data_IF_936764652765
#
_entry.id   IF_936764652765
#
_cell.length_a   1.000
_cell.length_b   1.000
_cell.length_c   1.000
_cell.angle_alpha   90.00
_cell.angle_beta   90.00
_cell.angle_gamma   90.00
#
_symmetry.space_group_name_H-M   'P 1'
#
loop_
_entity.id
_entity.type
_entity.pdbx_description
1 polymer ?
#
# COMPACT_ATOMS: atom_id res chain seq x y z
N UNK A 1 -5.19 -36.72 -3.22
CA UNK A 1 -4.98 -35.53 -4.44
C UNK A 1 -4.07 -34.34 -3.45
N UNK A 2 -2.70 -34.56 -3.48
CA UNK A 2 -1.61 -33.58 -2.47
C UNK A 2 -1.99 -32.47 -3.11
N UNK A 3 -2.73 -31.43 -2.93
CA UNK A 3 -2.18 -30.15 -2.86
C UNK A 3 -0.87 -29.44 -3.36
N UNK A 4 -0.74 -29.26 -4.52
CA UNK A 4 0.54 -28.66 -4.89
C UNK A 4 0.82 -27.34 -4.29
N UNK A 5 0.74 -27.03 -3.11
CA UNK A 5 0.99 -25.86 -2.40
C UNK A 5 2.17 -24.92 -3.20
N UNK A 6 1.80 -23.65 -4.20
CA UNK A 6 2.52 -23.26 -4.79
C UNK A 6 3.87 -23.21 -3.88
N UNK A 7 5.24 -23.16 -4.59
CA UNK A 7 6.34 -22.50 -3.54
C UNK A 7 6.43 -21.27 -2.90
N UNK A 8 5.91 -21.17 -1.73
CA UNK A 8 5.73 -20.49 -0.91
C UNK A 8 7.55 -20.16 -0.48
N UNK A 9 7.16 -18.88 -0.56
CA UNK A 9 8.60 -17.96 0.09
C UNK A 9 8.99 -18.49 1.21
N UNK A 10 10.65 -18.24 1.34
CA UNK A 10 11.56 -18.82 2.27
C UNK A 10 11.59 -17.61 3.08
N UNK A 11 12.32 -17.96 4.07
CA UNK A 11 12.64 -16.81 5.21
C UNK A 11 13.70 -16.32 4.73
N UNK A 12 15.04 -17.04 3.57
CA UNK A 12 15.97 -16.23 3.02
C UNK A 12 15.63 -15.41 2.35
N UNK A 13 14.56 -15.31 1.15
CA UNK A 13 14.23 -14.85 0.21
C UNK A 13 13.06 -13.29 0.74
N UNK A 14 12.57 -13.69 1.77
CA UNK A 14 12.16 -12.64 2.43
C UNK A 14 13.25 -11.64 3.08
N UNK A 15 14.17 -12.17 3.81
CA UNK A 15 15.72 -11.87 4.52
C UNK A 15 16.00 -10.95 3.17
N UNK A 16 16.32 -11.31 1.82
CA UNK A 16 17.20 -10.65 0.68
C UNK A 16 16.23 -9.19 0.93
N UNK A 17 14.90 -9.60 0.34
CA UNK A 17 14.20 -7.93 0.23
C UNK A 17 14.17 -6.99 1.41
N UNK A 18 14.16 -7.36 2.85
CA UNK A 18 14.52 -6.64 3.74
C UNK A 18 15.75 -5.89 3.64
N UNK A 19 16.80 -6.98 3.28
CA UNK A 19 18.40 -6.75 3.28
C UNK A 19 18.76 -5.43 2.14
N UNK A 20 18.19 -5.67 0.97
CA UNK A 20 17.92 -4.71 0.09
C UNK A 20 17.69 -3.55 0.26
N UNK A 21 15.97 -3.05 1.16
CA UNK A 21 15.98 -1.82 1.50
C UNK A 21 16.50 -1.15 2.37
N UNK A 22 17.17 -2.13 3.57
CA UNK A 22 18.59 -1.63 4.37
C UNK A 22 20.15 -1.10 3.56
N UNK A 23 20.11 -1.55 2.27
CA UNK A 23 21.41 -1.23 1.54
C UNK A 23 20.59 -0.23 0.93
N UNK A 24 19.74 0.59 0.81
CA UNK A 24 19.37 1.64 -0.13
C UNK A 24 18.94 1.13 -1.25
N UNK A 25 18.11 -0.14 -1.61
CA UNK A 25 17.99 -0.70 -3.31
C UNK A 25 16.20 -0.40 -2.93
N UNK A 26 15.44 0.58 -2.75
CA UNK A 26 14.09 0.24 -2.06
C UNK A 26 13.01 0.14 -3.70
N UNK A 27 13.72 1.17 -4.48
CA UNK A 27 13.38 1.42 -5.41
C UNK A 27 13.01 -0.25 -6.24
N UNK A 28 14.46 -0.58 -6.73
CA UNK A 28 14.12 -2.37 -7.17
C UNK A 28 13.04 -2.90 -6.17
N UNK A 29 13.31 -3.40 -4.75
CA UNK A 29 12.34 -3.84 -4.25
C UNK A 29 11.08 -3.41 -4.17
N UNK A 30 10.52 -2.11 -4.13
CA UNK A 30 8.92 -1.88 -4.95
C UNK A 30 9.07 -2.44 -6.18
N UNK A 31 9.82 -2.52 -7.49
CA UNK A 31 9.27 -2.58 -8.69
C UNK A 31 9.43 -4.22 -8.59
N UNK A 32 10.14 -5.14 -7.88
CA UNK A 32 9.87 -6.84 -7.27
C UNK A 32 8.45 -6.82 -7.01
N UNK A 33 7.79 -5.91 -5.73
CA UNK A 33 6.74 -6.07 -5.25
C UNK A 33 5.32 -5.82 -6.20
N UNK A 34 5.85 -4.85 -7.21
CA UNK A 34 4.59 -4.96 -7.97
C UNK A 34 4.14 -5.85 -8.91
N UNK A 35 5.15 -7.16 -9.24
CA UNK A 35 5.06 -8.65 -9.92
C UNK A 35 4.43 -9.58 -8.33
N UNK A 36 4.50 -9.37 -7.40
CA UNK A 36 4.69 -10.22 -6.42
C UNK A 36 3.26 -11.22 -6.02
N UNK A 37 3.50 -12.21 -6.05
CA UNK A 37 2.35 -12.80 -5.43
C UNK A 37 1.81 -12.37 -3.87
N UNK A 38 0.41 -11.72 -3.53
CA UNK A 38 0.21 -11.46 -2.22
C UNK A 38 0.35 -12.25 -1.01
N UNK A 39 -0.29 -13.44 -1.35
CA UNK A 39 -0.09 -14.38 -0.19
C UNK A 39 1.38 -15.09 -0.14
N UNK A 40 2.05 -14.56 -0.41
CA UNK A 40 3.41 -15.11 0.74
C UNK A 40 3.56 -13.91 1.10
N UNK A 41 3.54 -12.67 0.97
CA UNK A 41 3.74 -11.46 2.27
C UNK A 41 2.84 -11.70 3.36
N UNK A 42 1.82 -12.64 3.42
CA UNK A 42 0.47 -12.63 4.55
C UNK A 42 1.23 -12.87 5.70
N UNK A 43 0.44 -12.96 6.80
CA UNK A 43 1.21 -13.06 7.86
C UNK A 43 0.88 -14.80 8.49
N UNK A 44 0.67 -15.59 7.79
CA UNK A 44 0.10 -16.84 7.72
C UNK A 44 1.79 -17.45 7.04
N UNK A 45 2.83 -16.72 6.49
CA UNK A 45 4.19 -16.95 6.67
C UNK A 45 5.47 -16.69 6.98
N UNK A 46 6.28 -17.21 7.02
CA UNK A 46 7.51 -16.33 7.75
C UNK A 46 7.20 -15.66 8.94
N UNK A 47 6.89 -16.75 10.00
CA UNK A 47 6.24 -16.01 11.24
C UNK A 47 7.79 -16.09 11.84
N UNK A 48 7.92 -17.13 12.50
CA UNK A 48 9.10 -16.94 13.61
C UNK A 48 10.53 -16.11 12.68
N UNK A 49 10.56 -15.70 11.48
CA UNK A 49 11.31 -14.79 10.80
C UNK A 49 11.16 -13.78 11.03
N UNK A 50 9.66 -13.26 11.23
CA UNK A 50 9.45 -11.58 11.17
C UNK A 50 9.26 -11.84 12.77
N UNK A 51 8.67 -12.56 13.90
CA UNK A 51 8.48 -12.15 14.98
C UNK A 51 10.19 -11.67 15.67
N UNK A 52 11.16 -12.21 14.68
CA UNK A 52 12.27 -12.65 15.87
C UNK A 52 13.20 -10.89 14.96
N UNK A 53 12.29 -10.67 13.92
CA UNK A 53 13.39 -9.41 13.13
C UNK A 53 12.00 -8.32 13.08
N UNK A 54 11.13 -8.45 13.89
CA UNK A 54 10.12 -7.19 13.97
C UNK A 54 10.50 -6.04 13.61
N UNK A 55 11.43 -5.68 14.30
CA UNK A 55 11.53 -3.88 14.01
C UNK A 55 11.96 -3.70 12.44
N UNK A 56 13.09 -4.69 11.91
CA UNK A 56 13.52 -4.93 10.45
C UNK A 56 12.13 -5.05 9.66
N UNK A 57 11.56 -5.71 9.85
CA UNK A 57 10.34 -6.10 9.10
C UNK A 57 9.51 -4.83 9.09
N UNK A 58 8.86 -4.60 9.95
CA UNK A 58 8.11 -3.14 10.35
C UNK A 58 8.53 -1.96 9.36
N UNK A 59 9.90 -1.77 10.22
CA UNK A 59 10.68 -0.54 9.69
C UNK A 59 10.77 -0.52 7.02
N UNK A 60 10.78 -2.46 7.13
CA UNK A 60 10.92 -3.22 5.73
C UNK A 60 9.72 -2.80 4.78
N UNK A 61 8.62 -2.25 5.44
CA UNK A 61 6.89 -2.37 5.07
C UNK A 61 6.60 -1.25 5.20
N UNK A 62 6.82 -0.37 6.55
CA UNK A 62 6.50 1.48 6.26
C UNK A 62 7.45 1.87 4.87
N UNK A 63 8.75 1.47 4.45
CA UNK A 63 9.60 1.89 3.62
C UNK A 63 9.02 1.82 2.44
N UNK A 64 8.44 0.48 2.22
CA UNK A 64 8.34 -0.22 0.38
C UNK A 64 6.70 0.81 -0.13
N UNK A 65 6.17 0.35 1.45
CA UNK A 65 4.83 1.27 1.24
C UNK A 65 4.78 2.86 0.99
N UNK A 66 5.61 3.48 1.67
CA UNK A 66 5.83 5.48 1.93
C UNK A 66 6.60 5.26 0.24
N UNK A 67 7.49 4.86 -0.62
CA UNK A 67 8.19 4.50 -1.65
C UNK A 67 7.22 4.20 -2.93
N UNK A 68 5.90 2.78 -3.18
CA UNK A 68 5.47 2.78 -3.93
C UNK A 68 4.16 3.60 -4.05
N UNK A 69 3.83 4.49 -3.64
CA UNK A 69 2.34 5.24 -3.25
C UNK A 69 1.69 4.06 -3.53
N UNK A 70 0.99 4.36 -4.88
CA UNK A 70 -0.53 3.63 -5.13
C UNK A 70 -0.05 2.39 -6.01
N UNK A 71 0.97 2.41 -6.36
CA UNK A 71 1.47 1.36 -7.22
C UNK A 71 1.17 0.00 -6.59
N UNK A 72 1.41 -0.29 -5.88
CA UNK A 72 1.15 -1.91 -5.53
C UNK A 72 -0.05 -2.21 -5.38
N UNK A 73 -0.33 -3.51 -5.55
CA UNK A 73 -1.71 -3.97 -5.37
C UNK A 73 -2.63 -3.66 -4.12
N UNK A 74 -3.98 -3.69 -4.31
CA UNK A 74 -4.65 -3.63 -3.17
C UNK A 74 -4.39 -4.72 -1.98
N UNK A 75 -4.63 -5.83 -2.92
CA UNK A 75 -4.42 -7.28 -2.32
C UNK A 75 -3.04 -7.20 -1.76
N UNK A 76 -1.28 -7.14 -2.32
CA UNK A 76 -0.29 -7.22 -1.46
C UNK A 76 -0.37 -5.80 -0.46
N UNK A 77 -1.35 -4.65 -0.55
CA UNK A 77 -0.93 -3.75 0.52
C UNK A 77 -1.91 -4.56 1.52
N UNK A 78 -2.84 -5.04 1.33
CA UNK A 78 -3.60 -5.79 2.55
C UNK A 78 -2.70 -6.60 3.36
N UNK A 79 -1.90 -7.64 2.18
CA UNK A 79 -1.71 -8.97 2.93
C UNK A 79 0.14 -7.80 4.18
N UNK A 80 0.83 -6.99 3.06
CA UNK A 80 1.78 -6.48 4.53
C UNK A 80 0.66 -5.80 5.67
N UNK A 81 0.30 -5.49 5.16
CA UNK A 81 -0.50 -4.32 6.48
C UNK A 81 -1.52 -5.03 7.42
N UNK A 82 -1.63 -6.55 7.14
CA UNK A 82 -2.09 -7.41 7.76
C UNK A 82 -1.06 -7.93 9.05
N UNK A 83 -0.13 -7.71 8.70
CA UNK A 83 1.49 -8.25 10.02
C UNK A 83 1.07 -7.25 10.69
N UNK A 84 0.51 -6.02 10.85
CA UNK A 84 0.69 -5.40 11.80
C UNK A 84 -0.40 -5.92 13.00
N UNK A 85 -1.75 -6.77 12.66
CA UNK A 85 -2.51 -7.11 13.37
C UNK A 85 -2.15 -8.76 13.77
N UNK A 86 -1.41 -9.15 13.43
CA UNK A 86 -0.60 -10.80 14.07
C UNK A 86 0.50 -10.62 14.19
N UNK A 87 1.16 -10.03 13.40
CA UNK A 87 2.90 -10.54 13.94
C UNK A 87 3.87 -9.66 14.24
N UNK A 88 3.07 -8.34 14.47
CA UNK A 88 3.79 -6.79 14.85
C UNK A 88 3.22 -6.30 15.81
N UNK A 89 2.52 -7.39 16.43
CA UNK A 89 1.14 -7.23 17.41
C UNK A 89 1.85 -6.60 18.92
N UNK A 90 2.33 -7.12 19.13
CA UNK A 90 3.25 -6.79 20.44
C UNK A 90 4.45 -5.69 20.26
N UNK A 91 4.52 -4.84 19.28
CA UNK A 91 4.88 -3.75 18.86
C UNK A 91 4.24 -2.79 19.33
N UNK A 92 4.58 -1.33 19.62
CA UNK A 92 3.95 -0.42 20.42
C UNK A 92 3.12 0.15 19.28
N UNK A 93 1.95 0.70 19.64
CA UNK A 93 1.55 1.27 18.55
C UNK A 93 1.09 0.71 17.07
N UNK A 94 0.92 -0.67 16.84
CA UNK A 94 1.38 -1.65 15.43
C UNK A 94 0.05 -1.01 14.73
N UNK A 95 -1.22 -1.62 15.64
CA UNK A 95 -2.65 -1.15 14.56
C UNK A 95 -2.70 0.35 14.71
N UNK A 96 -2.18 1.55 14.97
CA UNK A 96 -1.93 2.46 14.76
C UNK A 96 -1.33 3.03 13.40
N UNK A 97 0.02 2.32 13.47
CA UNK A 97 0.91 2.72 12.14
C UNK A 97 0.33 1.88 10.89
N UNK A 98 -0.60 0.93 11.43
CA UNK A 98 -1.40 -0.40 10.25
C UNK A 98 -2.09 0.69 9.58
N UNK A 99 -3.06 1.13 10.75
CA UNK A 99 -3.86 2.12 9.88
C UNK A 99 -3.45 3.52 9.02
N UNK A 100 -2.26 4.30 9.45
CA UNK A 100 -1.88 4.93 9.33
C UNK A 100 -1.42 4.92 7.63
N UNK A 101 -1.25 3.57 7.53
CA UNK A 101 -0.24 3.49 5.98
C UNK A 101 -1.32 3.26 5.50
N UNK A 102 -2.48 2.58 5.96
CA UNK A 102 -3.19 2.25 4.90
C UNK A 102 -4.34 3.78 4.06
N UNK A 103 -4.40 4.42 5.32
CA UNK A 103 -4.80 6.13 5.09
C UNK A 103 -3.67 6.55 4.09
N UNK A 104 -2.59 6.56 4.13
CA UNK A 104 -1.30 7.00 2.87
C UNK A 104 -1.49 6.58 2.06
N UNK A 105 -1.96 5.04 1.65
CA UNK A 105 -1.69 4.36 0.38
C UNK A 105 -3.49 5.13 -0.10
N UNK A 106 -4.23 4.87 0.56
CA UNK A 106 -5.85 4.94 0.16
C UNK A 106 -5.54 6.65 -0.47
N UNK A 107 -4.85 7.43 0.28
CA UNK A 107 -4.67 8.94 -0.22
C UNK A 107 -3.95 8.99 -1.37
N UNK A 108 -3.12 8.31 -1.93
CA UNK A 108 -2.09 8.38 -3.16
C UNK A 108 -2.93 7.72 -4.26
N UNK A 109 -3.97 6.92 -3.74
CA UNK A 109 -4.87 6.36 -5.09
C UNK A 109 -6.09 7.25 -5.21
N UNK A 110 -6.50 8.08 -4.06
CA UNK A 110 -7.88 8.85 -4.45
C UNK A 110 -6.50 9.95 -5.07
N UNK A 111 -5.50 10.31 -5.37
CA UNK A 111 -4.79 11.59 -5.45
C UNK A 111 -5.09 10.71 -7.34
N UNK A 112 -4.42 9.68 -7.73
CA UNK A 112 -4.74 9.63 -9.24
C UNK A 112 -5.88 9.73 -9.29
N UNK A 113 -6.95 8.92 -9.00
CA UNK A 113 -8.79 9.36 -9.56
C UNK A 113 -9.07 10.70 -9.62
N UNK A 114 -8.44 11.61 -8.86
CA UNK A 114 -8.83 12.85 -8.68
C UNK A 114 -8.02 13.35 -10.07
N UNK A 115 -6.86 13.24 -10.28
CA UNK A 115 -6.19 13.62 -11.10
C UNK A 115 -6.70 13.26 -12.31
N UNK A 116 -7.19 12.01 -12.72
CA UNK A 116 -8.27 11.54 -13.92
C UNK A 116 -9.11 11.75 -14.11
N UNK A 117 -10.18 12.77 -13.07
CA UNK A 117 -11.36 13.41 -13.15
C UNK A 117 -10.90 15.08 -13.52
N UNK A 118 -9.93 15.49 -13.00
CA UNK A 118 -9.37 16.85 -13.42
C UNK A 118 -9.15 16.87 -14.97
N UNK A 119 -7.95 15.92 -15.28
CA UNK A 119 -7.12 16.14 -16.67
C UNK A 119 -8.27 15.48 -17.70
N UNK A 120 -8.57 14.33 -17.49
CA UNK A 120 -9.63 13.35 -18.74
C UNK A 120 -11.13 13.88 -18.54
N UNK A 121 -11.83 13.91 -17.19
CA UNK A 121 -13.09 13.31 -17.42
C UNK A 121 -13.63 14.64 -17.66
N UNK A 122 -12.79 16.07 -16.69
CA UNK A 122 -13.68 17.40 -16.75
C UNK A 122 -13.09 18.13 -18.27
N UNK A 123 -11.84 17.56 -19.13
CA UNK A 123 -11.48 17.88 -20.36
C UNK A 123 -12.70 17.29 -21.33
N UNK A 124 -13.28 16.22 -21.21
CA UNK A 124 -13.99 15.61 -22.24
C UNK A 124 -15.38 15.94 -22.10
N UNK A 125 -16.19 16.68 -21.04
CA UNK A 125 -17.07 16.56 -20.41
C UNK A 125 -17.56 18.16 -20.88
N UNK A 126 -16.66 18.86 -21.71
CA UNK A 126 -16.67 20.21 -22.01
C UNK A 126 -17.30 20.09 -23.81
N UNK A 127 -17.40 18.46 -24.22
CA UNK A 127 -17.93 18.55 -25.67
C UNK A 127 -18.88 18.30 -25.83
N UNK A 128 -19.83 18.87 -27.11
CA UNK A 128 -21.20 19.18 -27.49
C UNK A 128 -21.85 17.65 -27.06
N UNK A 129 -21.12 16.92 -26.87
CA UNK A 129 -22.05 15.45 -27.01
C UNK A 129 -22.24 14.65 -25.82
N UNK A 130 -21.42 15.49 -24.47
CA UNK A 130 -21.23 14.90 -23.46
C UNK A 130 -22.58 15.03 -22.69
N UNK A 131 -23.19 14.43 -21.69
CA UNK A 131 -24.20 14.45 -21.11
C UNK A 131 -23.86 14.87 -19.34
N UNK A 132 -22.72 14.62 -18.56
CA UNK A 132 -22.11 14.42 -17.89
C UNK A 132 -22.59 16.03 -17.12
N UNK A 133 -22.75 17.05 -16.56
CA UNK A 133 -22.22 18.18 -16.26
C UNK A 133 -21.18 18.64 -15.78
N UNK A 134 -20.58 19.50 -16.33
CA UNK A 134 -18.71 19.36 -15.78
C UNK A 134 -18.69 19.70 -14.21
N UNK A 135 -19.68 20.77 -14.28
CA UNK A 135 -19.85 20.87 -12.40
C UNK A 135 -19.54 19.78 -11.52
N UNK A 136 -20.26 19.08 -12.13
CA UNK A 136 -20.55 17.45 -11.36
C UNK A 136 -18.92 17.29 -11.28
N UNK A 137 -18.30 17.20 -12.52
CA UNK A 137 -16.86 16.83 -12.30
C UNK A 137 -16.21 17.55 -11.25
N UNK A 138 -16.18 18.76 -11.17
CA UNK A 138 -15.34 19.90 -10.52
C UNK A 138 -15.55 19.49 -9.16
N UNK A 139 -16.94 19.26 -8.94
CA UNK A 139 -17.43 18.29 -7.35
C UNK A 139 -16.75 17.64 -7.15
N UNK A 140 -16.60 16.65 -7.84
CA UNK A 140 -16.03 14.98 -7.58
C UNK A 140 -14.75 15.64 -6.91
N UNK A 141 -14.19 16.01 -7.61
CA UNK A 141 -12.35 16.08 -8.10
C UNK A 141 -12.26 16.88 -6.83
N UNK A 142 -13.04 17.98 -6.04
CA UNK A 142 -12.72 18.73 -4.93
C UNK A 142 -12.81 18.11 -3.99
N UNK A 143 -13.94 17.06 -3.86
CA UNK A 143 -14.47 16.23 -2.42
C UNK A 143 -13.05 14.89 -2.29
N UNK A 144 -12.81 14.52 -3.81
CA UNK A 144 -11.64 13.47 -3.87
C UNK A 144 -10.25 13.92 -3.07
N UNK A 145 -9.66 15.27 -3.33
CA UNK A 145 -8.77 15.91 -2.46
C UNK A 145 -8.75 16.31 -1.47
N UNK A 146 -10.11 16.56 -0.70
CA UNK A 146 -10.49 17.04 0.42
C UNK A 146 -10.47 15.42 1.41
N UNK A 147 -10.76 14.08 0.37
CA UNK A 147 -10.57 13.39 1.51
C UNK A 147 -9.16 12.52 1.18
N UNK A 148 -8.33 12.73 0.29
CA UNK A 148 -6.89 12.71 -0.16
C UNK A 148 -6.67 13.38 1.17
N UNK A 149 -6.68 14.75 1.36
CA UNK A 149 -5.79 15.34 2.46
C UNK A 149 -6.17 14.86 3.52
N UNK A 150 -7.57 15.04 4.23
CA UNK A 150 -7.74 13.75 5.34
C UNK A 150 -6.84 12.65 5.55
N UNK A 151 -6.74 11.95 4.67
CA UNK A 151 -6.04 10.29 4.73
C UNK A 151 -4.16 10.55 4.97
N UNK A 152 -4.00 11.32 4.15
CA UNK A 152 -2.49 11.40 4.18
C UNK A 152 -2.02 12.12 5.67
N UNK A 153 -3.25 13.35 5.72
CA UNK A 153 -2.30 14.10 6.83
C UNK A 153 -3.19 13.27 8.43
N UNK A 154 -3.60 11.86 8.68
CA UNK A 154 -3.54 11.29 10.16
C UNK A 154 -2.08 11.07 10.71
N UNK A 155 -2.15 11.31 11.67
CA UNK A 155 -0.86 11.12 12.75
C UNK A 155 -1.00 9.59 13.56
N UNK A 156 -0.12 9.18 13.75
CA UNK A 156 -0.02 8.23 14.42
C UNK A 156 -0.36 8.23 15.84
N UNK A 157 -1.42 7.89 17.14
CA UNK A 157 -1.12 8.01 18.23
C UNK A 157 0.10 7.80 19.01
N UNK A 158 0.04 9.21 19.63
CA UNK A 158 0.80 9.73 20.52
C UNK A 158 1.19 8.84 21.91
#
# INVERSE_FOLDING_TARGET
MGEVMPDRMRDEELADFVERVERGDVAGVVADLISAVPEDWGHGYNWDWKEANSERFDKFIQTVLAASGAKLSLELVTELLANYVFVLVDQPDATDRGLVMWGRYLAARVDEVTEYVTDVMVTYSKSPDASWPTADLEEIARDSAKLSKRLSQRPTAD
#
